data_IF_813677018636
#
_entry.id   IF_813677018636
#
_cell.length_a   1.000
_cell.length_b   1.000
_cell.length_c   1.000
_cell.angle_alpha   90.00
_cell.angle_beta   90.00
_cell.angle_gamma   90.00
#
_symmetry.space_group_name_H-M   'P 1'
#
loop_
_entity.id
_entity.type
_entity.pdbx_description
1 polymer ?
#
# COMPACT_ATOMS: atom_id res chain seq x y z
N UNK A 1 8.91 -30.26 -17.93
CA UNK A 1 8.24 -29.38 -16.68
C UNK A 1 6.91 -29.36 -16.40
N UNK A 2 6.23 -29.79 -15.56
CA UNK A 2 4.83 -30.01 -15.42
C UNK A 2 4.25 -28.59 -14.92
N UNK A 3 3.79 -27.69 -15.45
CA UNK A 3 3.12 -26.35 -14.98
C UNK A 3 1.69 -27.16 -14.31
N UNK A 4 1.61 -26.90 -12.74
CA UNK A 4 0.85 -27.20 -11.98
C UNK A 4 -0.22 -26.06 -11.97
N UNK A 5 -1.21 -26.33 -13.04
CA UNK A 5 -2.34 -25.47 -13.20
C UNK A 5 -3.57 -25.95 -12.35
N UNK A 6 -3.10 -25.44 -11.15
CA UNK A 6 -4.75 -25.69 -10.76
C UNK A 6 -5.86 -25.03 -10.93
N UNK A 7 -6.94 -25.27 -11.30
CA UNK A 7 -8.11 -24.45 -12.08
C UNK A 7 -8.19 -23.63 -10.63
N UNK A 8 -8.31 -22.73 -11.26
CA UNK A 8 -8.64 -21.53 -10.50
C UNK A 8 -10.10 -21.48 -10.04
N UNK A 9 -10.53 -21.56 -9.16
CA UNK A 9 -12.17 -21.38 -8.73
C UNK A 9 -12.02 -20.12 -8.88
N UNK A 10 -13.30 -19.56 -9.26
CA UNK A 10 -13.74 -18.24 -9.55
C UNK A 10 -13.45 -17.30 -7.97
N UNK A 11 -12.66 -16.44 -7.59
CA UNK A 11 -12.39 -15.87 -6.64
C UNK A 11 -11.50 -16.03 -5.57
N UNK A 12 -11.25 -17.17 -5.60
CA UNK A 12 -10.37 -17.64 -4.19
C UNK A 12 -8.96 -17.33 -4.63
N UNK A 13 -7.76 -17.03 -3.38
CA UNK A 13 -6.59 -16.95 -4.08
C UNK A 13 -5.87 -18.16 -3.62
N UNK A 14 -4.82 -18.12 -4.35
CA UNK A 14 -4.20 -19.49 -4.19
C UNK A 14 -3.93 -19.91 -2.74
N UNK A 15 -3.75 -21.31 -2.00
CA UNK A 15 -3.90 -21.13 -0.66
C UNK A 15 -2.54 -21.03 -0.15
N UNK A 16 -1.49 -21.45 -0.65
CA UNK A 16 -0.19 -21.11 -0.06
C UNK A 16 -0.01 -19.38 -0.47
N UNK A 17 -0.65 -18.60 -0.60
CA UNK A 17 -0.36 -17.53 -1.28
C UNK A 17 -1.21 -16.58 -0.57
N UNK A 18 -2.66 -17.05 0.02
CA UNK A 18 -3.91 -16.09 1.03
C UNK A 18 -2.64 -15.39 2.14
N UNK A 19 -1.92 -16.16 3.12
CA UNK A 19 -0.91 -15.61 4.08
C UNK A 19 0.19 -14.58 3.31
N UNK A 20 0.29 -14.38 2.73
CA UNK A 20 1.26 -13.40 1.88
C UNK A 20 0.68 -12.08 1.66
N UNK A 21 -0.61 -12.80 1.14
CA UNK A 21 -1.61 -11.49 0.04
C UNK A 21 -2.25 -10.67 1.55
N UNK A 22 -2.55 -11.25 2.36
CA UNK A 22 -2.90 -10.45 3.33
C UNK A 22 -1.95 -9.65 4.41
N UNK A 23 -0.48 -10.15 4.21
CA UNK A 23 0.65 -9.43 4.94
C UNK A 23 1.30 -8.31 3.82
N UNK A 24 0.47 -8.04 2.34
CA UNK A 24 0.86 -7.70 1.95
C UNK A 24 -0.07 -6.13 1.63
N UNK A 25 -1.17 -6.75 1.94
CA UNK A 25 -2.07 -5.47 1.99
C UNK A 25 -2.08 -4.99 3.09
N UNK A 26 -2.10 -5.73 4.05
CA UNK A 26 -2.53 -4.51 5.36
C UNK A 26 -0.60 -3.83 5.52
N UNK A 27 0.67 -4.27 4.92
CA UNK A 27 1.72 -3.59 4.79
C UNK A 27 2.83 -3.83 6.12
N UNK A 28 2.57 -5.27 6.53
CA UNK A 28 3.27 -5.80 7.51
C UNK A 28 4.85 -6.15 7.08
N UNK A 29 3.91 -6.94 5.39
CA UNK A 29 5.29 -7.99 4.28
C UNK A 29 6.15 -6.78 3.89
N UNK A 30 7.07 -6.78 4.41
CA UNK A 30 7.96 -6.07 3.35
C UNK A 30 9.55 -6.54 2.88
N UNK A 31 10.35 -6.85 1.84
CA UNK A 31 11.24 -6.69 1.26
C UNK A 31 10.82 -7.81 0.04
N UNK A 32 11.56 -9.01 -0.20
CA UNK A 32 11.33 -10.28 -1.36
C UNK A 32 9.81 -10.50 -0.86
N UNK A 33 9.20 -11.30 0.56
CA UNK A 33 8.34 -11.84 0.72
C UNK A 33 6.77 -10.61 0.10
N UNK A 34 6.91 -9.41 -0.01
CA UNK A 34 6.19 -8.59 -0.59
C UNK A 34 5.95 -8.50 -2.13
N UNK A 35 7.39 -8.30 -2.40
CA UNK A 35 7.65 -8.76 -4.02
C UNK A 35 7.21 -10.03 -4.72
N UNK A 36 7.55 -11.20 -4.11
CA UNK A 36 6.68 -12.09 -4.45
C UNK A 36 5.28 -12.47 -4.24
N UNK A 37 4.65 -12.06 -3.45
CA UNK A 37 3.60 -11.86 -3.59
C UNK A 37 2.86 -10.98 -4.86
N UNK A 38 3.14 -9.85 -4.55
CA UNK A 38 2.69 -8.93 -5.56
C UNK A 38 3.18 -9.63 -7.26
N UNK A 39 4.58 -10.14 -7.43
CA UNK A 39 4.56 -10.60 -8.52
C UNK A 39 3.89 -11.86 -9.25
N UNK A 40 2.84 -13.10 -7.82
CA UNK A 40 2.53 -14.07 -8.02
C UNK A 40 1.14 -13.07 -8.55
N UNK A 41 0.54 -12.12 -7.88
CA UNK A 41 -1.20 -11.73 -7.89
C UNK A 41 -0.98 -11.03 -9.00
N UNK A 42 0.64 -10.47 -9.88
CA UNK A 42 0.31 -9.81 -11.70
C UNK A 42 -0.10 -11.08 -12.20
N UNK A 43 0.25 -12.26 -12.45
CA UNK A 43 -0.10 -13.38 -13.10
C UNK A 43 -0.93 -14.25 -12.71
N UNK A 44 -1.87 -14.40 -11.45
CA UNK A 44 -2.84 -14.77 -10.81
C UNK A 44 -4.10 -14.17 -10.90
N UNK A 45 -4.79 -14.04 -11.87
CA UNK A 45 -6.25 -13.65 -11.50
C UNK A 45 -7.29 -13.52 -10.84
N UNK A 46 -7.22 -15.05 -9.88
CA UNK A 46 -7.24 -14.98 -8.77
C UNK A 46 -7.02 -13.82 -7.08
N UNK A 47 -5.64 -14.53 -7.48
CA UNK A 47 -5.01 -13.65 -6.16
C UNK A 47 -4.82 -12.19 -6.09
N UNK A 48 -4.88 -11.67 -7.90
CA UNK A 48 -5.19 -10.21 -8.09
C UNK A 48 -6.31 -9.62 -7.13
N UNK A 49 -7.48 -10.20 -7.61
CA UNK A 49 -8.70 -9.74 -7.03
C UNK A 49 -8.73 -9.87 -5.69
N UNK A 50 -8.58 -10.79 -5.17
CA UNK A 50 -8.33 -10.95 -4.04
C UNK A 50 -7.42 -10.01 -2.92
N UNK A 51 -6.11 -9.78 -3.35
CA UNK A 51 -5.07 -8.41 -3.04
C UNK A 51 -5.92 -6.92 -3.63
N UNK A 52 -6.97 -6.77 -4.46
CA UNK A 52 -7.51 -5.37 -4.79
C UNK A 52 -8.41 -5.17 -3.66
N UNK A 53 -9.35 -6.67 -3.43
CA UNK A 53 -10.36 -6.28 -2.28
C UNK A 53 -10.20 -6.20 -0.92
N UNK A 54 -8.67 -7.10 -0.38
CA UNK A 54 -8.33 -6.76 0.52
C UNK A 54 -7.73 -5.01 0.89
N UNK A 55 -6.84 -4.80 -0.56
CA UNK A 55 -6.42 -3.02 -0.50
C UNK A 55 -7.40 -1.98 -0.24
N UNK A 56 -8.16 -2.69 -1.04
CA UNK A 56 -10.47 -1.12 -0.70
C UNK A 56 -10.77 -1.06 0.64
N UNK A 57 -10.71 -2.67 1.34
CA UNK A 57 -11.11 -2.79 3.04
C UNK A 57 -10.78 -2.37 3.80
N UNK A 58 -9.05 -2.42 3.27
CA UNK A 58 -7.98 -2.11 4.48
C UNK A 58 -8.33 0.11 4.21
N UNK A 59 -8.34 0.51 2.93
CA UNK A 59 -8.42 1.90 2.64
C UNK A 59 -9.71 1.84 3.47
N UNK A 60 -10.75 1.37 3.27
CA UNK A 60 -12.14 1.73 3.96
C UNK A 60 -11.90 2.05 5.42
N UNK A 61 -11.09 1.00 5.67
CA UNK A 61 -11.36 0.96 7.80
C UNK A 61 -10.30 1.98 7.83
N UNK A 62 -9.12 2.57 7.20
CA UNK A 62 -7.90 3.47 7.32
C UNK A 62 -9.11 5.46 7.45
N UNK A 63 -9.97 5.26 6.33
CA UNK A 63 -10.58 6.28 6.08
C UNK A 63 -11.77 6.58 7.00
N UNK A 64 -12.13 5.47 7.22
CA UNK A 64 -13.24 5.70 8.78
C UNK A 64 -12.34 6.00 10.18
N UNK A 65 -11.42 5.42 10.31
CA UNK A 65 -10.36 5.92 11.42
C UNK A 65 -9.72 7.11 11.62
N UNK A 66 -10.08 7.62 10.61
CA UNK A 66 -9.23 8.96 10.43
C UNK A 66 -9.96 10.12 11.53
N UNK A 67 -8.99 10.38 12.37
CA UNK A 67 -9.25 11.52 13.36
C UNK A 67 -9.54 12.68 12.51
N UNK A 68 -10.62 13.73 13.14
CA UNK A 68 -10.47 15.09 12.48
C UNK A 68 -9.21 15.74 12.16
N UNK A 69 -8.66 16.40 10.90
CA UNK A 69 -7.26 17.12 10.85
C UNK A 69 -7.54 18.00 11.86
N UNK A 70 -6.61 18.42 12.37
CA UNK A 70 -6.30 19.43 13.05
C UNK A 70 -5.52 20.30 12.25
N UNK A 71 -6.62 20.85 11.80
CA UNK A 71 -6.52 22.54 10.72
C UNK A 71 -5.35 23.10 11.78
N UNK A 72 -5.00 23.23 12.78
CA UNK A 72 -4.17 24.14 13.65
C UNK A 72 -2.58 23.75 13.68
N UNK A 73 -2.71 22.23 13.68
CA UNK A 73 -1.33 21.63 12.86
C UNK A 73 -0.60 21.29 11.65
N UNK A 74 -2.06 21.63 10.64
CA UNK A 74 -1.73 21.96 8.89
C UNK A 74 -0.81 23.65 9.06
N UNK A 75 -1.59 24.21 9.59
CA UNK A 75 -0.98 25.88 9.52
C UNK A 75 0.14 26.05 9.97
N UNK A 76 0.72 24.96 11.38
CA UNK A 76 2.00 25.30 11.53
C UNK A 76 2.83 24.79 11.04
N UNK A 77 2.84 23.16 10.15
CA UNK A 77 3.23 22.88 9.48
C UNK A 77 3.48 23.61 7.63
N UNK A 78 2.65 24.50 7.58
CA UNK A 78 2.82 25.21 6.43
C UNK A 78 3.62 25.98 6.56
N UNK A 79 3.41 27.11 7.71
CA UNK A 79 4.18 28.31 8.28
C UNK A 79 5.92 27.68 8.18
N UNK A 80 6.16 26.51 8.70
CA UNK A 80 7.25 26.03 8.85
C UNK A 80 8.13 25.91 7.42
N UNK A 81 6.93 25.13 6.20
CA UNK A 81 8.06 24.49 5.07
C UNK A 81 8.07 26.12 4.36
N UNK A 82 7.39 27.20 4.47
CA UNK A 82 7.20 28.20 3.85
C UNK A 82 8.89 28.86 4.08
N UNK A 83 8.19 29.09 5.83
CA UNK A 83 9.85 29.60 6.58
C UNK A 83 11.20 29.24 5.89
N UNK A 84 11.31 27.42 5.78
CA UNK A 84 12.38 26.94 5.37
C UNK A 84 12.77 27.03 3.71
N UNK A 85 11.51 27.63 2.85
CA UNK A 85 11.91 27.02 1.63
C UNK A 85 12.45 28.59 1.06
N UNK A 86 12.16 29.71 1.90
CA UNK A 86 12.41 31.26 2.10
C UNK A 86 14.19 31.25 2.26
N UNK A 87 14.60 30.52 3.16
CA UNK A 87 15.82 30.28 3.83
C UNK A 87 16.29 29.35 3.00
N UNK A 88 16.54 28.54 2.08
CA UNK A 88 16.91 27.92 1.26
C UNK A 88 17.41 28.86 -0.19
N UNK A 89 16.17 29.54 -0.69
CA UNK A 89 16.24 30.62 -1.65
C UNK A 89 16.80 31.42 -1.48
N UNK A 90 17.24 32.54 -0.65
CA UNK A 90 18.01 33.14 0.02
C UNK A 90 19.38 32.75 -0.18
N UNK A 91 20.22 31.52 0.42
CA UNK A 91 21.26 31.27 0.22
C UNK A 91 22.55 30.49 -0.95
N UNK A 92 20.78 30.54 -1.92
CA UNK A 92 21.68 30.29 -4.05
C UNK A 92 22.02 31.18 -4.12
N UNK A 93 21.85 32.39 -3.54
CA UNK A 93 22.08 33.79 -4.19
C UNK A 93 23.72 34.48 -3.90
N UNK A 94 24.14 33.61 -2.68
CA UNK A 94 25.33 34.71 -2.17
C UNK A 94 26.66 34.19 -2.74
#
# INVERSE_FOLDING_TARGET
>A
MRFFFHRHHEGEPCPHMEGLLNRAADGSSKGLARWYALAHAAHCSGCKKFLDNLTRMIEQMRREKQPPVDQGAVDRLTALVREVGAVESATEQG
#
